data_IF_080545156855
#
_entry.id   IF_080545156855
#
_cell.length_a   1.000
_cell.length_b   1.000
_cell.length_c   1.000
_cell.angle_alpha   90.00
_cell.angle_beta   90.00
_cell.angle_gamma   90.00
#
_symmetry.space_group_name_H-M   'P 1'
#
loop_
_entity.id
_entity.type
_entity.pdbx_description
1 polymer ?
#
# COMPACT_ATOMS: atom_id res chain seq x y z
N UNK A 1 40.52 -56.93 1.99
CA UNK A 1 40.05 -58.19 3.17
C UNK A 1 38.12 -58.38 2.80
N UNK A 2 37.98 -58.99 2.03
CA UNK A 2 36.43 -59.04 1.48
C UNK A 2 35.97 -59.98 2.76
N UNK A 3 36.26 -60.75 3.27
CA UNK A 3 35.69 -61.88 4.28
C UNK A 3 35.96 -61.83 5.96
N UNK A 4 35.82 -60.30 6.09
CA UNK A 4 36.00 -60.56 8.19
C UNK A 4 34.88 -60.32 9.05
N UNK A 5 34.62 -61.31 9.69
CA UNK A 5 33.42 -61.64 10.09
C UNK A 5 33.10 -60.20 11.22
N UNK A 6 34.62 -59.98 11.69
CA UNK A 6 34.17 -58.55 12.81
C UNK A 6 34.10 -57.10 12.24
N UNK A 7 34.25 -56.84 10.92
CA UNK A 7 34.13 -55.60 10.03
C UNK A 7 33.53 -56.10 8.70
N UNK A 8 32.19 -55.83 9.01
CA UNK A 8 31.49 -56.06 7.15
C UNK A 8 31.60 -54.32 6.50
N UNK A 9 32.40 -54.35 5.77
CA UNK A 9 32.45 -53.04 4.96
C UNK A 9 31.37 -52.78 4.45
N UNK A 10 30.68 -53.97 3.35
CA UNK A 10 29.51 -53.54 2.36
C UNK A 10 28.51 -53.08 3.37
N UNK A 11 28.02 -53.62 4.85
CA UNK A 11 27.06 -53.37 5.49
C UNK A 11 27.34 -51.77 5.82
N UNK A 12 28.74 -51.11 6.35
CA UNK A 12 29.04 -49.67 6.57
C UNK A 12 28.73 -49.16 5.28
N UNK A 13 28.80 -49.73 3.73
CA UNK A 13 28.31 -48.77 2.45
C UNK A 13 26.97 -48.99 2.56
N UNK A 14 26.56 -49.35 2.79
CA UNK A 14 24.87 -50.08 2.51
C UNK A 14 24.07 -48.75 3.82
N UNK A 15 24.58 -49.09 4.76
CA UNK A 15 24.01 -48.00 5.71
C UNK A 15 24.43 -46.45 5.54
N UNK A 16 25.78 -46.18 5.40
CA UNK A 16 25.86 -44.84 4.71
C UNK A 16 25.25 -44.39 3.63
N UNK A 17 25.23 -45.35 2.27
CA UNK A 17 24.18 -45.12 1.44
C UNK A 17 22.24 -44.93 1.43
N UNK A 18 22.20 -45.64 2.31
CA UNK A 18 20.62 -45.48 3.37
C UNK A 18 20.82 -43.93 4.11
N UNK A 19 21.72 -43.83 4.61
CA UNK A 19 21.53 -42.82 5.81
C UNK A 19 21.92 -41.19 4.74
N UNK A 20 22.48 -41.19 3.60
CA UNK A 20 22.55 -40.16 2.52
C UNK A 20 21.15 -40.06 1.80
N UNK A 21 20.21 -41.33 1.94
CA UNK A 21 19.00 -41.32 0.90
C UNK A 21 17.51 -40.81 1.84
N UNK A 22 18.17 -40.90 3.08
CA UNK A 22 17.34 -40.89 4.44
C UNK A 22 17.74 -38.72 4.58
N UNK A 23 18.59 -38.61 4.36
CA UNK A 23 18.94 -36.88 4.46
C UNK A 23 17.99 -36.40 3.20
N UNK A 24 18.47 -36.76 2.17
CA UNK A 24 17.79 -36.44 0.65
C UNK A 24 16.63 -36.52 0.84
N UNK A 25 15.66 -37.58 1.54
CA UNK A 25 14.49 -37.77 1.80
C UNK A 25 13.57 -36.79 2.75
N UNK A 26 14.32 -36.04 3.73
CA UNK A 26 13.98 -35.14 4.87
C UNK A 26 13.74 -33.87 4.00
N UNK A 27 15.22 -33.37 3.23
CA UNK A 27 14.95 -32.20 2.81
C UNK A 27 13.74 -32.31 1.41
N UNK A 28 13.68 -33.49 0.88
CA UNK A 28 12.98 -33.19 -0.46
C UNK A 28 10.71 -33.10 0.21
N UNK A 29 11.17 -33.80 1.32
CA UNK A 29 10.16 -33.73 2.18
C UNK A 29 9.63 -32.50 2.63
N UNK A 30 10.21 -31.87 3.23
CA UNK A 30 10.55 -30.36 3.65
C UNK A 30 10.03 -29.50 2.58
N UNK A 31 10.36 -28.98 1.19
CA UNK A 31 10.47 -28.72 -0.42
C UNK A 31 9.43 -28.72 -0.45
N UNK A 32 8.72 -30.10 -0.08
CA UNK A 32 7.17 -30.29 -0.71
C UNK A 32 6.28 -29.51 0.06
N UNK A 33 6.24 -29.92 1.80
CA UNK A 33 5.63 -29.24 2.70
C UNK A 33 5.31 -27.78 2.69
N UNK A 34 6.35 -27.38 2.43
CA UNK A 34 6.44 -25.83 2.39
C UNK A 34 5.97 -24.81 0.92
N UNK A 35 6.37 -25.45 -0.08
CA UNK A 35 6.36 -25.13 -1.18
C UNK A 35 7.58 -24.55 -1.49
N UNK A 36 8.85 -24.65 -0.48
CA UNK A 36 10.03 -23.81 -0.54
C UNK A 36 11.12 -24.41 -1.03
N UNK A 37 12.05 -24.35 -2.01
CA UNK A 37 13.61 -24.78 -2.28
C UNK A 37 14.30 -23.97 -1.55
N UNK A 38 14.37 -22.94 -0.82
CA UNK A 38 15.33 -22.40 -0.26
C UNK A 38 14.28 -22.13 1.40
N UNK A 39 14.04 -22.81 2.54
CA UNK A 39 13.49 -22.42 3.53
C UNK A 39 14.06 -21.70 4.61
N UNK A 40 15.43 -21.59 4.74
CA UNK A 40 16.46 -20.78 5.29
C UNK A 40 17.79 -20.89 4.69
N UNK A 41 18.23 -19.61 5.62
CA UNK A 41 19.74 -19.84 5.62
C UNK A 41 20.35 -21.25 5.52
N UNK A 42 20.54 -21.70 6.21
CA UNK A 42 21.19 -23.52 5.61
C UNK A 42 21.24 -24.42 4.55
N UNK A 43 19.81 -23.93 4.08
CA UNK A 43 19.59 -24.46 2.72
C UNK A 43 20.65 -23.60 1.15
N UNK A 44 20.51 -21.95 1.40
CA UNK A 44 20.92 -21.07 0.72
C UNK A 44 21.35 -19.76 1.19
N UNK A 45 22.53 -19.47 1.91
CA UNK A 45 22.50 -18.20 2.96
C UNK A 45 22.26 -17.20 2.35
N UNK A 46 22.94 -16.70 0.91
CA UNK A 46 22.69 -15.50 -0.18
C UNK A 46 21.36 -15.53 -0.95
N UNK A 47 21.09 -16.52 -0.70
CA UNK A 47 19.15 -16.66 -1.91
C UNK A 47 18.51 -15.96 -0.47
N UNK A 48 18.27 -16.45 0.08
CA UNK A 48 17.81 -16.50 1.63
C UNK A 48 18.15 -14.99 1.96
N UNK A 49 19.04 -14.49 2.45
CA UNK A 49 18.99 -12.98 2.53
C UNK A 49 18.51 -12.11 1.62
N UNK A 50 19.16 -12.40 0.30
CA UNK A 50 18.20 -11.77 -0.64
C UNK A 50 16.37 -11.41 -0.61
N UNK A 51 16.28 -12.50 -0.71
CA UNK A 51 14.75 -12.85 -0.33
C UNK A 51 14.26 -12.14 1.24
N UNK A 52 14.41 -11.98 2.11
CA UNK A 52 14.53 -11.76 3.57
C UNK A 52 14.75 -10.00 3.15
N UNK A 53 15.17 -9.36 2.51
CA UNK A 53 15.35 -8.10 2.19
C UNK A 53 14.61 -7.30 1.39
N UNK A 54 14.02 -8.50 0.48
CA UNK A 54 12.92 -8.25 -0.31
C UNK A 54 11.84 -8.02 0.34
N UNK A 55 11.19 -9.39 0.93
CA UNK A 55 10.12 -9.25 1.89
C UNK A 55 9.85 -8.21 2.75
N UNK A 56 10.98 -7.42 3.66
CA UNK A 56 11.15 -6.40 4.04
C UNK A 56 10.40 -5.27 3.50
N UNK A 57 11.07 -5.12 1.91
CA UNK A 57 11.21 -3.92 1.12
C UNK A 57 9.51 -3.96 0.94
N UNK A 58 8.58 -5.14 1.09
CA UNK A 58 7.23 -5.63 0.54
C UNK A 58 6.52 -4.84 1.81
N UNK A 59 6.75 -5.53 3.10
CA UNK A 59 5.81 -4.94 4.32
C UNK A 59 6.60 -3.43 4.14
N UNK A 60 7.35 -2.69 4.18
CA UNK A 60 7.43 -1.48 4.00
C UNK A 60 6.63 -0.75 2.64
N UNK A 61 6.74 -1.28 1.59
CA UNK A 61 5.60 -0.99 0.81
C UNK A 61 3.91 -0.76 0.87
N UNK A 62 3.64 -1.80 1.72
CA UNK A 62 2.53 -1.74 2.13
C UNK A 62 2.18 -1.24 3.28
N UNK A 63 3.21 -0.08 3.62
CA UNK A 63 3.22 1.44 4.97
C UNK A 63 2.53 1.97 4.11
N UNK A 64 3.36 2.05 2.71
CA UNK A 64 3.59 3.23 1.87
C UNK A 64 1.98 3.36 1.21
N UNK A 65 1.47 2.19 1.02
CA UNK A 65 0.36 1.85 0.29
C UNK A 65 -1.16 2.66 1.30
N UNK A 66 -0.72 2.36 2.03
CA UNK A 66 -2.12 2.64 3.22
C UNK A 66 -1.48 4.46 3.26
N UNK A 67 -0.78 4.15 3.48
CA UNK A 67 -0.17 6.27 3.88
C UNK A 67 -1.02 7.29 2.41
N UNK A 68 -0.55 6.43 1.15
CA UNK A 68 -1.46 6.92 0.20
C UNK A 68 -2.46 6.76 -0.04
N UNK A 69 -3.34 5.81 0.81
CA UNK A 69 -4.78 5.61 0.44
C UNK A 69 -5.41 6.63 1.49
N UNK A 70 -4.52 6.48 2.43
CA UNK A 70 -5.07 8.15 3.53
C UNK A 70 -4.66 9.81 2.91
N UNK A 71 -3.94 9.53 1.85
CA UNK A 71 -3.47 10.87 1.31
C UNK A 71 -4.98 11.21 0.06
N UNK A 72 -5.08 9.82 -0.56
CA UNK A 72 -6.49 9.72 -1.34
C UNK A 72 -7.94 10.38 -0.79
N UNK A 73 -8.02 9.57 0.15
CA UNK A 73 -9.10 10.17 1.13
C UNK A 73 -9.37 11.33 1.83
N UNK A 74 -8.27 12.14 2.12
CA UNK A 74 -8.02 13.78 2.40
C UNK A 74 -8.23 14.82 0.94
N UNK A 75 -7.72 14.12 -0.37
CA UNK A 75 -8.16 14.69 -1.03
C UNK A 75 -9.62 15.05 -1.54
N UNK A 76 -10.39 13.29 -1.38
CA UNK A 76 -11.28 13.70 -1.95
C UNK A 76 -12.58 14.15 -0.83
N UNK A 77 -12.10 14.15 0.32
CA UNK A 77 -12.87 14.76 1.38
C UNK A 77 -12.93 16.34 0.94
N UNK A 78 -11.77 16.88 0.44
CA UNK A 78 -11.45 18.22 -0.05
C UNK A 78 -11.59 18.71 -1.02
N UNK A 79 -11.61 18.09 -2.08
CA UNK A 79 -12.49 18.08 -3.44
C UNK A 79 -14.16 17.74 -2.89
N UNK A 80 -14.75 17.12 -2.31
CA UNK A 80 -16.16 17.20 -1.91
C UNK A 80 -16.81 18.71 -1.45
N UNK A 81 -16.13 18.89 -0.27
CA UNK A 81 -16.11 20.35 0.45
C UNK A 81 -15.44 21.53 -0.14
N UNK A 82 -14.82 21.44 -1.55
CA UNK A 82 -14.36 22.09 -2.28
C UNK A 82 -15.93 22.21 -3.62
N UNK A 83 -15.83 21.59 -3.87
CA UNK A 83 -17.47 21.49 -5.01
C UNK A 83 -18.59 22.20 -4.06
N UNK A 84 -18.99 21.43 -3.01
CA UNK A 84 -20.17 22.23 -1.81
C UNK A 84 -19.42 23.55 -1.86
N UNK A 85 -18.55 24.13 -1.72
CA UNK A 85 -18.25 25.29 -1.37
C UNK A 85 -18.43 26.33 -2.76
N UNK A 86 -18.26 25.57 -4.03
CA UNK A 86 -18.47 25.96 -5.26
C UNK A 86 -19.91 26.36 -5.40
N UNK A 87 -20.35 25.49 -5.44
CA UNK A 87 -22.35 25.54 -5.22
C UNK A 87 -22.41 26.39 -4.40
N UNK A 88 -22.59 26.78 -3.00
CA UNK A 88 -23.03 27.85 -2.67
C UNK A 88 -22.47 29.19 -2.72
N UNK A 89 -20.92 29.26 -3.59
CA UNK A 89 -20.67 30.69 -4.42
C UNK A 89 -21.27 31.05 -5.49
N UNK A 90 -22.03 29.90 -6.60
CA UNK A 90 -22.84 30.07 -7.21
C UNK A 90 -24.79 30.45 -6.76
N UNK A 91 -24.66 30.12 -5.53
CA UNK A 91 -25.96 30.74 -5.14
C UNK A 91 -25.65 32.28 -4.72
N UNK A 92 -24.49 32.44 -3.72
CA UNK A 92 -24.08 33.47 -3.41
C UNK A 92 -24.16 34.60 -4.68
N UNK A 93 -23.48 34.34 -6.07
CA UNK A 93 -23.63 35.00 -6.94
C UNK A 93 -25.30 35.69 -7.67
N UNK A 94 -25.80 34.71 -6.97
CA UNK A 94 -27.42 34.99 -7.57
C UNK A 94 -28.33 36.05 -6.36
N UNK A 95 -27.32 36.06 -5.36
CA UNK A 95 -27.99 36.86 -4.30
C UNK A 95 -27.70 38.43 -4.25
N UNK A 96 -26.31 38.12 -4.42
CA UNK A 96 -25.54 39.93 -4.68
C UNK A 96 -25.65 40.30 -6.04
N UNK A 97 -26.18 39.36 -7.14
CA UNK A 97 -26.42 40.23 -8.75
C UNK A 97 -27.83 40.89 -8.07
N UNK A 98 -28.73 40.19 -7.56
CA UNK A 98 -30.38 40.81 -6.95
C UNK A 98 -30.16 42.19 -6.53
N UNK A 99 -28.62 41.61 -5.53
CA UNK A 99 -29.06 42.95 -4.16
C UNK A 99 -28.59 44.37 -5.00
N UNK A 100 -27.74 44.25 -6.39
CA UNK A 100 -27.45 45.03 -7.47
C UNK A 100 -28.59 46.48 -7.80
N UNK A 101 -29.89 45.73 -7.94
CA UNK A 101 -31.20 46.52 -8.36
C UNK A 101 -31.26 47.95 -7.47
N UNK A 102 -30.90 48.65 -8.23
CA UNK A 102 -31.42 49.91 -7.74
C UNK A 102 -32.47 50.45 -7.39
N UNK A 103 -33.60 48.97 -7.77
CA UNK A 103 -35.34 49.69 -7.66
C UNK A 103 -35.27 48.85 -6.14
N UNK A 104 -34.71 48.21 -5.31
CA UNK A 104 -34.83 47.42 -4.14
C UNK A 104 -35.29 48.44 -3.12
N UNK A 105 -36.14 47.98 -2.68
CA UNK A 105 -36.08 48.76 -0.86
C UNK A 105 -35.40 48.55 0.00
N UNK A 106 -35.05 48.65 0.86
CA UNK A 106 -34.10 48.84 1.90
C UNK A 106 -34.74 47.27 2.37
N UNK A 107 -35.50 47.20 2.94
CA UNK A 107 -36.08 45.84 3.39
C UNK A 107 -35.74 44.74 2.60
N UNK A 108 -35.69 44.96 1.53
CA UNK A 108 -35.66 44.00 0.71
C UNK A 108 -34.12 43.56 0.63
N UNK A 109 -33.14 44.84 0.66
CA UNK A 109 -32.18 44.22 0.60
C UNK A 109 -31.46 43.88 2.15
N UNK A 110 -32.07 44.24 3.27
CA UNK A 110 -32.00 43.80 4.72
C UNK A 110 -32.14 42.12 4.29
N UNK A 111 -33.38 41.38 3.39
CA UNK A 111 -33.55 40.24 3.73
C UNK A 111 -32.30 39.03 2.77
N UNK A 112 -32.42 40.24 1.80
CA UNK A 112 -30.66 39.52 0.86
C UNK A 112 -29.05 39.55 1.64
N UNK A 113 -29.35 40.45 2.21
CA UNK A 113 -28.21 40.58 2.83
C UNK A 113 -28.08 39.29 3.89
N UNK A 114 -29.24 39.07 4.64
CA UNK A 114 -29.59 38.12 6.03
C UNK A 114 -29.39 36.76 5.38
N UNK A 115 -29.80 36.46 3.87
CA UNK A 115 -29.64 35.38 2.93
C UNK A 115 -28.09 35.11 2.63
N UNK A 116 -27.60 36.44 2.21
CA UNK A 116 -26.00 36.44 1.96
C UNK A 116 -24.79 35.65 3.23
N UNK A 117 -25.45 36.57 4.18
CA UNK A 117 -24.62 35.98 5.33
C UNK A 117 -24.80 34.26 6.13
N UNK A 118 -26.08 34.23 5.53
CA UNK A 118 -26.32 32.55 6.14
C UNK A 118 -25.53 31.86 4.94
N UNK A 119 -25.75 31.62 3.54
CA UNK A 119 -24.42 30.93 2.57
C UNK A 119 -23.04 31.50 2.83
N UNK A 120 -22.86 32.52 3.78
CA UNK A 120 -21.09 32.69 3.85
C UNK A 120 -20.84 32.04 5.32
N UNK A 121 -21.68 31.61 6.38
CA UNK A 121 -21.82 30.63 7.22
C UNK A 121 -21.72 29.18 6.61
N UNK A 122 -22.63 28.97 5.97
CA UNK A 122 -22.38 27.41 4.93
C UNK A 122 -21.59 26.86 4.53
N UNK A 123 -20.81 28.13 3.98
CA UNK A 123 -19.68 27.99 3.67
C UNK A 123 -18.53 27.52 4.53
N UNK A 124 -18.63 28.54 5.30
CA UNK A 124 -16.77 29.08 6.38
C UNK A 124 -17.47 27.02 7.48
N UNK A 125 -19.06 26.50 7.59
CA UNK A 125 -19.24 25.73 7.91
C UNK A 125 -18.97 23.98 7.25
N UNK A 126 -18.75 24.26 5.70
CA UNK A 126 -18.27 23.39 4.77
C UNK A 126 -16.88 22.84 5.05
N UNK A 127 -16.03 24.48 4.81
CA UNK A 127 -14.57 24.38 5.24
C UNK A 127 -13.77 24.07 6.19
N UNK A 128 -14.74 24.09 7.45
CA UNK A 128 -14.21 23.69 8.67
C UNK A 128 -14.06 22.41 8.72
N UNK A 129 -15.47 21.61 8.32
CA UNK A 129 -15.40 20.34 8.50
C UNK A 129 -14.81 19.79 7.36
N UNK A 130 -14.34 19.95 6.40
CA UNK A 130 -13.56 18.90 5.43
C UNK A 130 -12.12 18.34 6.00
N UNK A 131 -12.42 17.75 6.84
CA UNK A 131 -11.55 16.92 7.83
C UNK A 131 -11.47 15.05 7.34
N UNK A 132 -10.57 14.79 7.23
CA UNK A 132 -10.32 13.16 7.43
C UNK A 132 -9.03 12.27 8.52
N UNK A 133 -9.13 12.16 9.15
CA UNK A 133 -8.05 11.38 10.14
C UNK A 133 -7.35 12.91 10.89
N UNK A 134 -8.68 14.08 11.17
CA UNK A 134 -7.60 15.01 11.91
C UNK A 134 -7.05 16.03 10.57
N UNK A 135 -6.45 15.70 9.00
CA UNK A 135 -5.96 16.51 8.27
C UNK A 135 -7.40 16.74 7.42
N UNK A 136 -7.35 18.84 7.41
CA UNK A 136 -8.11 19.43 6.82
C UNK A 136 -7.12 20.37 5.89
N UNK A 137 -7.29 20.68 4.57
CA UNK A 137 -6.31 20.85 3.72
C UNK A 137 -6.96 22.31 3.21
N UNK A 138 -8.03 22.88 3.13
CA UNK A 138 -8.78 23.68 3.20
C UNK A 138 -8.70 24.77 4.09
N UNK A 139 -8.62 24.50 5.63
CA UNK A 139 -9.63 25.88 6.68
C UNK A 139 -7.90 26.62 7.04
N UNK A 140 -7.02 26.28 5.99
CA UNK A 140 -5.50 27.40 6.72
C UNK A 140 -4.72 27.08 7.84
N UNK A 141 -5.18 25.59 8.27
CA UNK A 141 -4.40 25.37 9.71
C UNK A 141 -2.77 24.80 8.90
N UNK A 142 -2.89 24.44 8.09
CA UNK A 142 -1.91 23.53 7.57
C UNK A 142 -1.06 24.57 6.50
N UNK A 143 0.23 25.28 6.36
CA UNK A 143 0.34 26.02 6.18
C UNK A 143 1.30 25.23 4.54
N UNK A 144 1.89 24.38 4.53
CA UNK A 144 2.14 23.27 4.13
C UNK A 144 2.25 22.64 3.39
N UNK A 145 0.67 21.97 3.41
CA UNK A 145 0.40 20.56 3.13
C UNK A 145 1.00 19.57 4.02
N UNK A 146 0.38 18.31 3.52
CA UNK A 146 0.67 17.36 4.19
C UNK A 146 1.69 15.91 3.23
N UNK A 147 2.38 15.99 3.84
CA UNK A 147 3.67 14.56 3.16
C UNK A 147 3.27 13.22 3.54
N UNK A 148 3.39 12.35 2.21
CA UNK A 148 2.74 10.93 2.32
C UNK A 148 4.13 9.87 1.87
N UNK A 149 4.06 8.72 2.75
CA UNK A 149 5.10 7.52 1.98
C UNK A 149 5.17 7.84 0.77
N UNK A 150 6.51 7.51 -0.19
CA UNK A 150 6.63 7.62 -1.40
C UNK A 150 7.23 6.15 -1.77
N UNK A 151 8.40 6.18 -0.96
CA UNK A 151 9.03 5.00 -1.29
C UNK A 151 9.08 3.63 -0.02
N UNK A 152 10.22 2.86 0.26
CA UNK A 152 10.09 1.87 1.36
C UNK A 152 11.43 2.42 2.33
N UNK A 153 11.78 2.84 1.39
CA UNK A 153 12.86 3.77 2.79
C UNK A 153 12.43 4.93 3.23
N UNK A 154 11.53 5.31 2.94
CA UNK A 154 10.85 6.42 3.73
C UNK A 154 11.70 8.00 3.39
N UNK A 155 12.71 7.81 2.75
CA UNK A 155 13.09 9.13 1.57
C UNK A 155 12.63 9.54 1.28
N UNK A 156 11.48 9.33 0.39
CA UNK A 156 10.81 10.18 -0.65
C UNK A 156 9.12 10.45 0.17
N UNK A 157 8.85 11.37 -0.57
CA UNK A 157 7.25 11.98 -0.03
C UNK A 157 6.77 12.47 -1.15
N UNK A 158 5.06 11.97 -1.58
CA UNK A 158 4.12 12.83 -2.23
C UNK A 158 3.55 13.73 -1.05
N UNK A 159 3.16 14.83 -2.03
CA UNK A 159 3.01 16.30 -0.68
C UNK A 159 1.25 16.41 -1.68
N UNK A 160 0.42 16.18 -0.78
CA UNK A 160 -0.71 17.21 -1.10
C UNK A 160 -0.50 18.65 -0.49
N UNK A 161 -1.00 19.48 -1.33
CA UNK A 161 -0.56 20.57 -0.85
C UNK A 161 -2.22 21.89 -0.01
N UNK A 162 -1.58 22.47 0.88
CA UNK A 162 -2.82 22.76 1.47
C UNK A 162 -3.72 24.01 0.98
N UNK A 163 -4.76 24.31 0.99
CA UNK A 163 -5.26 25.68 -0.01
C UNK A 163 -5.86 26.34 0.96
N UNK A 164 -5.69 27.70 1.56
CA UNK A 164 -6.13 28.09 2.60
C UNK A 164 -7.81 28.62 1.87
N UNK A 165 -8.93 28.08 2.13
CA UNK A 165 -10.48 28.74 1.82
C UNK A 165 -10.83 29.45 2.54
N UNK A 166 -10.54 29.54 3.70
CA UNK A 166 -11.10 30.72 4.87
C UNK A 166 -11.34 31.99 4.14
N UNK A 167 -13.22 32.51 4.80
CA UNK A 167 -13.58 33.71 4.55
C UNK A 167 -12.86 34.62 4.88
N UNK A 168 -12.38 35.70 3.92
CA UNK A 168 -11.43 36.81 3.74
C UNK A 168 -9.78 36.73 3.30
N UNK A 169 -9.59 35.25 2.75
CA UNK A 169 -8.42 35.24 2.64
C UNK A 169 -8.04 34.87 1.03
N UNK A 170 -6.33 34.85 0.52
CA UNK A 170 -6.44 34.98 -0.83
C UNK A 170 -7.62 34.01 -1.75
N UNK A 171 -7.94 33.75 -1.47
CA UNK A 171 -8.76 31.90 -2.49
C UNK A 171 -10.07 33.08 -2.33
N UNK A 172 -10.67 33.24 -0.81
CA UNK A 172 -11.95 33.38 -0.49
C UNK A 172 -11.99 34.84 0.03
N UNK A 173 -11.82 35.83 -1.39
CA UNK A 173 -11.94 37.48 -0.61
C UNK A 173 -13.17 37.56 -0.01
N UNK A 174 -14.07 37.26 0.14
CA UNK A 174 -15.63 37.46 1.14
C UNK A 174 -15.19 37.34 2.10
N UNK A 175 -15.30 38.31 3.01
CA UNK A 175 -15.35 38.35 4.49
C UNK A 175 -17.46 38.54 4.75
N UNK A 176 -17.32 37.53 6.17
CA UNK A 176 -18.29 37.84 7.36
C UNK A 176 -18.88 39.25 7.71
N UNK A 177 -17.94 40.25 6.94
CA UNK A 177 -18.34 41.49 7.28
C UNK A 177 -18.60 42.00 5.99
N UNK A 178 -18.25 41.88 4.87
CA UNK A 178 -18.98 42.23 3.79
C UNK A 178 -20.71 42.22 4.10
N UNK A 179 -21.46 43.49 3.36
CA UNK A 179 -23.11 43.53 3.26
C UNK A 179 -23.09 43.84 2.33
N UNK A 180 -24.86 43.63 1.89
CA UNK A 180 -25.35 43.94 0.43
C UNK A 180 -26.03 45.17 0.73
N UNK A 181 -26.31 45.58 2.10
CA UNK A 181 -27.30 46.43 2.22
C UNK A 181 -27.21 47.98 1.19
N UNK A 182 -25.93 48.02 0.52
CA UNK A 182 -25.95 49.23 -0.17
C UNK A 182 -25.37 48.95 -1.61
N UNK A 183 -25.94 49.61 -2.53
CA UNK A 183 -25.35 49.14 -3.89
C UNK A 183 -23.90 48.54 -4.52
N UNK A 184 -23.23 50.01 -3.47
CA UNK A 184 -21.95 49.68 -3.48
C UNK A 184 -21.27 48.33 -2.65
N UNK A 185 -22.01 48.17 -1.75
CA UNK A 185 -21.40 46.99 -1.21
C UNK A 185 -21.85 45.43 -2.21
N UNK A 186 -22.87 45.84 -2.70
CA UNK A 186 -23.60 44.60 -3.77
C UNK A 186 -22.15 44.77 -4.81
N UNK A 187 -21.88 45.49 -5.08
CA UNK A 187 -20.88 45.76 -6.50
C UNK A 187 -19.59 45.16 -5.64
N UNK A 188 -18.90 45.93 -4.63
CA UNK A 188 -17.40 45.35 -4.59
C UNK A 188 -17.64 43.49 -3.82
N UNK A 189 -19.10 43.34 -3.07
CA UNK A 189 -19.19 41.98 -3.07
C UNK A 189 -19.21 40.78 -4.42
N UNK A 190 -19.76 41.41 -5.49
CA UNK A 190 -19.92 40.81 -6.49
C UNK A 190 -18.39 40.41 -7.08
N UNK A 191 -17.85 41.91 -7.34
CA UNK A 191 -16.14 41.46 -7.75
C UNK A 191 -15.49 40.67 -6.95
N UNK A 192 -15.13 40.60 -5.81
CA UNK A 192 -14.63 40.04 -4.70
C UNK A 192 -15.63 38.11 -5.14
N UNK A 193 -16.48 37.79 -5.68
CA UNK A 193 -17.18 36.29 -5.42
C UNK A 193 -16.60 36.31 -7.15
N UNK A 194 -16.87 36.77 -7.91
CA UNK A 194 -15.81 36.31 -9.09
C UNK A 194 -14.63 36.15 -8.97
N UNK A 195 -13.50 36.85 -8.65
CA UNK A 195 -11.80 36.50 -7.78
C UNK A 195 -11.98 35.48 -7.34
N UNK A 196 -12.73 34.64 -6.33
CA UNK A 196 -13.37 33.84 -5.40
C UNK A 196 -13.64 32.86 -6.29
N UNK A 197 -14.74 32.90 -7.08
CA UNK A 197 -15.12 31.66 -8.23
C UNK A 197 -13.50 30.98 -8.72
N UNK A 198 -12.71 32.00 -9.70
CA UNK A 198 -11.91 31.98 -10.32
C UNK A 198 -10.80 31.04 -9.65
N UNK A 199 -10.06 31.75 -8.31
CA UNK A 199 -9.23 31.28 -7.46
C UNK A 199 -9.79 30.56 -7.18
N UNK A 200 -10.58 29.93 -6.17
CA UNK A 200 -11.52 28.65 -6.09
C UNK A 200 -11.75 27.59 -7.21
N UNK A 201 -11.47 27.74 -8.53
CA UNK A 201 -11.96 26.73 -9.37
C UNK A 201 -9.99 26.19 -9.76
N UNK A 202 -9.40 27.19 -9.71
CA UNK A 202 -8.09 26.95 -9.76
C UNK A 202 -7.02 25.82 -8.78
N UNK A 203 -7.83 26.42 -7.47
CA UNK A 203 -7.49 25.66 -6.56
C UNK A 203 -7.89 24.19 -6.24
N UNK A 204 -9.40 24.17 -6.52
CA UNK A 204 -9.51 22.41 -6.72
C UNK A 204 -9.14 21.76 -8.47
N UNK A 205 -8.68 22.09 -9.30
CA UNK A 205 -7.87 21.91 -10.35
C UNK A 205 -6.40 21.28 -9.93
N UNK A 206 -5.64 22.24 -9.22
CA UNK A 206 -4.20 21.80 -8.42
C UNK A 206 -4.56 20.27 -7.35
N UNK A 207 -5.74 20.48 -6.32
CA UNK A 207 -5.83 19.67 -5.91
C UNK A 207 -6.32 18.23 -6.49
N UNK A 208 -6.98 18.31 -7.52
CA UNK A 208 -7.52 17.46 -8.34
C UNK A 208 -6.43 16.93 -9.12
N UNK A 209 -5.53 17.59 -10.01
CA UNK A 209 -4.35 17.00 -10.46
C UNK A 209 -3.07 16.57 -9.54
N UNK A 210 -3.25 16.85 -7.81
CA UNK A 210 -2.33 15.94 -6.78
C UNK A 210 -2.98 14.61 -6.66
N UNK A 211 -4.33 14.77 -6.60
CA UNK A 211 -5.13 13.30 -6.15
C UNK A 211 -4.64 12.37 -7.25
N UNK A 212 -4.31 12.56 -8.41
CA UNK A 212 -4.82 11.61 -9.35
C UNK A 212 -2.97 11.58 -9.92
N UNK A 213 -1.95 12.31 -9.27
CA UNK A 213 -0.70 11.69 -9.20
C UNK A 213 -0.59 10.79 -7.82
N UNK A 214 -1.12 11.24 -6.45
CA UNK A 214 -1.18 10.32 -5.50
C UNK A 214 -1.47 9.08 -5.78
N UNK A 215 -3.24 8.39 -6.86
CA UNK A 215 -3.52 7.45 -7.23
C UNK A 215 -2.80 6.54 -8.12
N UNK A 216 -1.85 7.66 -9.43
CA UNK A 216 -0.98 6.64 -10.07
C UNK A 216 0.19 6.48 -9.01
N UNK A 217 0.47 6.94 -8.18
CA UNK A 217 1.94 6.30 -8.08
C UNK A 217 1.02 5.39 -6.61
N UNK A 218 0.02 5.32 -6.11
CA UNK A 218 -0.35 3.74 -5.74
C UNK A 218 -0.39 2.82 -6.02
N UNK A 219 -1.08 3.16 -7.38
CA UNK A 219 -1.15 2.15 -8.56
C UNK A 219 0.18 1.24 -9.04
N UNK A 220 1.65 2.26 -8.89
CA UNK A 220 2.93 2.25 -9.26
C UNK A 220 3.07 1.16 -8.13
N UNK A 221 3.03 1.51 -6.49
CA UNK A 221 3.66 1.02 -5.55
C UNK A 221 2.81 -0.71 -5.77
N UNK A 222 1.29 -0.63 -5.84
CA UNK A 222 0.52 -1.91 -5.85
C UNK A 222 1.22 -3.46 -7.23
N UNK A 223 1.97 -2.67 -7.84
CA UNK A 223 2.45 -3.30 -9.12
C UNK A 223 3.44 -3.65 -8.52
N UNK A 224 4.25 -2.66 -8.12
CA UNK A 224 5.94 -3.19 -7.68
C UNK A 224 5.72 -4.38 -6.62
N UNK A 225 5.13 -4.23 -5.60
CA UNK A 225 4.72 -5.58 -4.75
C UNK A 225 4.15 -6.54 -5.33
N UNK A 226 3.41 -6.55 -5.74
CA UNK A 226 3.29 -7.91 -7.16
C UNK A 226 4.89 -8.23 -7.54
N UNK A 227 5.13 -7.69 -8.10
CA UNK A 227 6.23 -8.02 -9.21
C UNK A 227 7.87 -8.26 -8.40
N UNK A 228 7.72 -7.82 -6.78
CA UNK A 228 8.70 -8.33 -6.06
C UNK A 228 8.12 -9.47 -5.07
N UNK A 229 6.85 -9.81 -4.88
CA UNK A 229 6.43 -10.71 -4.23
C UNK A 229 6.61 -11.74 -5.49
N UNK A 230 6.81 -11.61 -6.57
CA UNK A 230 6.48 -12.70 -8.07
C UNK A 230 8.60 -13.07 -7.94
N UNK A 231 9.26 -12.06 -7.87
CA UNK A 231 10.79 -11.68 -7.94
C UNK A 231 11.15 -13.56 -6.61
N UNK A 232 10.41 -12.85 -5.56
CA UNK A 232 10.84 -13.35 -4.17
C UNK A 232 10.38 -15.32 -4.44
N UNK A 233 9.09 -15.42 -5.33
CA UNK A 233 9.26 -16.36 -5.67
C UNK A 233 10.08 -17.33 -6.45
N UNK A 234 10.25 -16.57 -7.57
CA UNK A 234 11.69 -17.11 -8.71
C UNK A 234 12.71 -17.91 -7.83
N UNK A 235 13.19 -17.08 -6.35
CA UNK A 235 14.15 -17.03 -5.87
C UNK A 235 14.05 -17.94 -4.91
N UNK A 236 12.74 -18.57 -4.30
CA UNK A 236 12.64 -19.43 -2.97
C UNK A 236 11.79 -20.48 -3.44
N UNK A 237 10.91 -20.31 -3.97
CA UNK A 237 9.69 -21.40 -4.30
C UNK A 237 10.23 -22.42 -4.86
N UNK A 238 9.64 -24.00 -4.21
CA UNK A 238 10.01 -25.44 -5.59
C UNK A 238 9.33 -25.59 -6.43
N UNK A 239 9.52 -26.05 -7.72
CA UNK A 239 8.70 -26.87 -8.20
C UNK A 239 8.29 -28.06 -7.95
N UNK A 240 6.90 -28.04 -7.69
CA UNK A 240 6.26 -29.59 -6.66
C UNK A 240 5.91 -30.25 -7.67
N UNK A 241 6.15 -30.37 -8.53
CA UNK A 241 5.83 -31.57 -9.85
C UNK A 241 7.21 -32.21 -9.84
N UNK A 242 8.14 -31.35 -9.99
CA UNK A 242 9.73 -32.23 -9.89
C UNK A 242 10.32 -33.08 -8.38
N UNK A 243 9.92 -32.07 -7.42
CA UNK A 243 10.08 -32.71 -5.83
C UNK A 243 9.27 -33.70 -5.64
N UNK A 244 8.07 -33.70 -6.12
CA UNK A 244 7.27 -34.87 -5.89
C UNK A 244 7.78 -35.86 -6.99
N UNK A 245 8.08 -35.89 -7.73
CA UNK A 245 8.48 -37.08 -8.35
C UNK A 245 9.79 -37.61 -7.99
N UNK A 246 10.76 -36.48 -7.58
CA UNK A 246 11.89 -36.61 -6.57
C UNK A 246 11.35 -37.45 -5.20
N UNK A 247 10.49 -37.37 -4.30
CA UNK A 247 10.43 -37.91 -3.32
C UNK A 247 9.84 -39.26 -3.69
N UNK A 248 9.02 -39.64 -4.87
CA UNK A 248 8.72 -40.65 -5.14
C UNK A 248 10.46 -41.71 -5.40
N UNK A 249 10.90 -41.05 -6.08
CA UNK A 249 12.36 -41.93 -6.24
C UNK A 249 13.04 -42.27 -4.90
N UNK A 250 13.00 -41.09 -4.51
CA UNK A 250 14.06 -41.21 -2.89
C UNK A 250 13.20 -42.33 -2.07
N UNK A 251 11.91 -42.55 -1.99
CA UNK A 251 11.24 -43.25 -1.12
C UNK A 251 11.75 -44.45 -1.57
N UNK A 252 11.44 -45.23 -3.05
CA UNK A 252 12.16 -46.25 -3.48
C UNK A 252 13.69 -46.70 -3.35
N UNK A 253 14.38 -45.64 -3.30
CA UNK A 253 15.76 -45.97 -3.44
C UNK A 253 15.87 -45.88 -1.72
N UNK A 254 15.42 -45.62 -0.99
CA UNK A 254 15.50 -46.05 0.74
C UNK A 254 15.05 -47.08 1.03
N UNK A 255 13.96 -47.88 -0.22
CA UNK A 255 13.48 -49.20 0.18
C UNK A 255 14.63 -50.50 -0.08
N UNK A 256 15.28 -49.83 -1.13
CA UNK A 256 15.93 -50.40 -1.84
C UNK A 256 17.38 -50.54 -1.73
N UNK A 257 18.10 -49.56 -0.43
CA UNK A 257 19.30 -49.36 0.48
C UNK A 257 18.55 -49.99 1.61
N UNK A 258 17.37 -50.44 2.33
CA UNK A 258 17.04 -51.16 3.13
C UNK A 258 17.61 -53.02 3.20
N UNK A 259 17.09 -52.93 1.62
CA UNK A 259 17.19 -54.35 1.39
C UNK A 259 18.30 -55.06 0.85
N UNK A 260 19.61 -53.77 0.04
CA UNK A 260 20.55 -53.93 0.46
C UNK A 260 21.47 -53.99 1.46
N UNK A 261 21.60 -53.48 2.35
CA UNK A 261 21.46 -53.85 3.91
C UNK A 261 21.18 -54.89 4.70
N UNK A 262 19.76 -55.17 4.17
CA UNK A 262 19.73 -56.56 4.94
C UNK A 262 20.56 -57.44 4.01
N UNK A 263 20.72 -57.17 2.80
CA UNK A 263 21.48 -58.75 2.20
C UNK A 263 23.20 -58.41 2.77
N UNK A 264 23.70 -57.36 2.82
CA UNK A 264 24.75 -57.15 3.32
C UNK A 264 24.70 -57.78 4.68
N UNK A 265 24.37 -57.54 5.57
CA UNK A 265 24.20 -58.02 7.10
C UNK A 265 24.22 -59.72 6.73
N UNK A 266 23.45 -60.12 5.59
CA UNK A 266 23.20 -62.12 5.55
C UNK A 266 24.88 -62.56 5.75
N UNK A 267 25.66 -61.81 4.50
CA UNK A 267 26.48 -62.37 4.03
C UNK A 267 27.99 -63.25 5.05
N UNK A 268 27.78 -62.43 6.03
CA UNK A 268 28.79 -63.64 7.07
C UNK A 268 28.20 -64.38 7.71
N UNK A 269 26.89 -64.69 7.78
CA UNK A 269 26.02 -65.81 8.61
C UNK A 269 26.28 -66.76 7.41
N UNK A 270 26.30 -66.93 6.25
CA UNK A 270 26.23 -67.98 5.80
C UNK A 270 27.72 -68.01 5.76
N UNK A 271 29.07 -67.38 5.78
CA UNK A 271 30.54 -68.08 6.30
C UNK A 271 30.55 -68.82 7.62
N UNK A 272 29.75 -68.11 8.38
CA UNK A 272 29.35 -68.89 9.95
C UNK A 272 28.79 -70.17 9.99
N UNK A 273 27.87 -70.01 8.96
CA UNK A 273 27.42 -71.27 8.80
C UNK A 273 28.21 -72.58 8.24
N UNK A 274 29.05 -71.99 7.54
CA UNK A 274 30.21 -73.20 7.00
C UNK A 274 30.89 -73.74 7.74
N UNK A 275 31.40 -72.89 8.63
CA UNK A 275 31.95 -73.58 10.04
C UNK A 275 32.00 -74.05 11.00
N UNK A 276 30.43 -74.00 11.26
CA UNK A 276 29.54 -74.82 12.59
C UNK A 276 28.84 -76.46 12.17
N UNK A 277 29.05 -76.76 10.95
CA UNK A 277 29.01 -77.73 10.18
C UNK A 277 29.67 -78.97 10.46
#
# INVERSE_FOLDING_TARGET
MTNSVHTNVAAQIALQNLSNTNSRLADVQGRVSTGLKVQGAKDNAAIWAIAQTQRADVGALGAVKQSLDRATSIADVALSAGESVSDLLNQLKEKVTAAKDSSLKTQSRQLLDADFKALMKAIKSAIDNASFDGGNILNGSLTTGIKFLANADASAFVTLSSKNLSLGGSILELSLSDSLLTLTGATNALTKLDDSITQLNAALGEIGAQAKQIEAHNTFVSKLIDTLESGIGNLVDADLAKESARLQALQVQQQLGAQSLSIANQAPQIILSLFQG
#
